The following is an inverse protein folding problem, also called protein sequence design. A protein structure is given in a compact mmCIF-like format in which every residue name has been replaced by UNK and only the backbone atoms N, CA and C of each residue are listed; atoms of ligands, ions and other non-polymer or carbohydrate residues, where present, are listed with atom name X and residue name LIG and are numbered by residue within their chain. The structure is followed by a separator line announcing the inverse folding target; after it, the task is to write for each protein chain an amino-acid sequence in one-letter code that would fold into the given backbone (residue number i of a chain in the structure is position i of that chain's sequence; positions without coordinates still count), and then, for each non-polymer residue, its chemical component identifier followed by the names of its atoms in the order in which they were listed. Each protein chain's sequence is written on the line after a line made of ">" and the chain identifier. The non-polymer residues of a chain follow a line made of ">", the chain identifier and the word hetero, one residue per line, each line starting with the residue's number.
data_IF_435781303942
#
_entry.id   IF_435781303942
#
_cell.length_a   1.000
_cell.length_b   1.000
_cell.length_c   1.000
_cell.angle_alpha   90.00
_cell.angle_beta   90.00
_cell.angle_gamma   90.00
#
_symmetry.space_group_name_H-M   'P 1'
#
loop_
_entity.id
_entity.type
_entity.pdbx_description
1 polymer ?
#
# COMPACT_ATOMS: atom_id res chain seq x y z
N UNK A 1 1.07 2.29 -38.82
CA UNK A 1 0.69 2.30 -40.27
C UNK A 1 -1.07 1.66 -40.28
N UNK A 2 -1.74 2.40 -40.43
CA UNK A 2 -3.13 1.49 -40.88
C UNK A 2 -3.25 0.95 -42.05
N UNK A 3 -3.13 -0.25 -42.58
CA UNK A 3 -3.30 -0.91 -43.51
C UNK A 3 -4.80 -0.33 -44.74
N UNK A 4 -4.07 -0.71 -45.82
CA UNK A 4 -5.47 -0.36 -46.70
C UNK A 4 -6.59 -1.00 -45.99
N UNK A 5 -7.82 0.10 -46.25
CA UNK A 5 -9.22 -0.48 -45.38
C UNK A 5 -9.67 -1.05 -46.41
N UNK A 6 -10.18 -2.24 -45.92
CA UNK A 6 -11.22 -3.64 -47.01
C UNK A 6 -12.57 -2.85 -47.08
N UNK A 7 -12.91 -2.78 -48.52
CA UNK A 7 -13.83 -2.23 -48.31
C UNK A 7 -14.67 -3.28 -48.59
N UNK A 8 -15.98 -3.38 -47.64
CA UNK A 8 -17.13 -4.80 -47.42
C UNK A 8 -18.38 -3.95 -47.71
N UNK A 9 -19.31 -4.59 -48.72
CA UNK A 9 -20.76 -4.15 -49.03
C UNK A 9 -21.63 -5.17 -48.74
N UNK A 10 -22.88 -4.78 -47.69
CA UNK A 10 -23.57 -5.83 -46.66
C UNK A 10 -24.85 -5.28 -47.45
N UNK A 11 -25.51 -6.40 -47.78
CA UNK A 11 -27.23 -5.74 -47.73
C UNK A 11 -27.85 -5.50 -46.52
N UNK A 12 -28.43 -4.48 -46.52
CA UNK A 12 -29.77 -4.31 -45.37
C UNK A 12 -30.56 -5.33 -45.01
N UNK A 13 -31.18 -5.81 -46.56
CA UNK A 13 -32.19 -6.87 -46.88
C UNK A 13 -31.62 -8.81 -46.31
N UNK A 14 -30.64 -8.75 -46.45
CA UNK A 14 -30.02 -9.89 -46.13
C UNK A 14 -28.94 -9.62 -44.53
N UNK A 15 -28.92 -8.82 -44.01
CA UNK A 15 -28.40 -8.17 -42.26
C UNK A 15 -28.39 -6.87 -41.87
N UNK A 16 -29.39 -6.97 -40.98
CA UNK A 16 -29.92 -5.69 -39.93
C UNK A 16 -29.44 -5.57 -38.73
N UNK A 17 -28.12 -6.10 -38.44
CA UNK A 17 -27.65 -5.96 -37.14
C UNK A 17 -26.40 -4.57 -37.23
N UNK A 18 -26.58 -4.08 -37.95
CA UNK A 18 -25.71 -2.81 -38.13
C UNK A 18 -26.38 -1.29 -37.15
N UNK A 19 -25.56 -0.74 -36.21
CA UNK A 19 -25.61 0.18 -35.49
C UNK A 19 -24.81 1.33 -36.39
N UNK A 20 -25.17 2.60 -36.28
CA UNK A 20 -24.20 3.60 -36.14
C UNK A 20 -23.29 4.24 -35.05
N UNK A 21 -22.10 4.13 -34.77
CA UNK A 21 -21.60 4.34 -34.05
C UNK A 21 -20.91 5.79 -33.11
N UNK A 22 -21.95 6.57 -33.77
CA UNK A 22 -21.58 8.27 -33.49
C UNK A 22 -21.60 8.55 -31.84
N UNK A 23 -22.71 7.28 -30.97
CA UNK A 23 -22.29 7.45 -29.73
C UNK A 23 -22.48 5.95 -29.05
N UNK A 24 -21.62 5.16 -28.11
CA UNK A 24 -21.69 4.08 -27.63
C UNK A 24 -22.72 4.00 -26.20
N UNK A 25 -22.48 3.05 -25.68
CA UNK A 25 -22.69 2.90 -24.29
C UNK A 25 -21.60 2.35 -23.84
N UNK A 26 -21.50 2.93 -22.69
CA UNK A 26 -19.83 2.07 -22.04
C UNK A 26 -19.51 0.88 -21.76
N UNK A 27 -20.58 -0.07 -21.93
CA UNK A 27 -20.06 -1.63 -22.57
C UNK A 27 -19.59 -1.74 -23.88
N UNK A 28 -20.29 -1.24 -24.87
CA UNK A 28 -19.93 -1.62 -25.89
C UNK A 28 -18.25 -0.95 -26.55
N UNK A 29 -18.12 0.29 -25.93
CA UNK A 29 -17.11 0.69 -25.54
C UNK A 29 -16.03 0.45 -25.12
N UNK A 30 -15.69 -0.84 -24.26
CA UNK A 30 -14.89 -1.31 -23.15
C UNK A 30 -13.59 -2.14 -24.02
N UNK A 31 -12.27 -1.78 -23.73
CA UNK A 31 -11.50 -1.72 -24.25
C UNK A 31 -10.78 -0.97 -25.25
N UNK A 32 -11.88 -0.03 -25.91
CA UNK A 32 -11.66 1.36 -26.59
C UNK A 32 -10.54 2.27 -25.61
N UNK A 33 -9.40 2.93 -26.77
CA UNK A 33 -8.78 3.98 -26.14
C UNK A 33 -8.77 5.24 -27.05
N UNK A 34 -9.45 6.18 -26.76
CA UNK A 34 -9.65 7.82 -27.67
C UNK A 34 -8.99 8.41 -27.23
N UNK A 35 -8.33 9.63 -28.16
CA UNK A 35 -7.80 10.57 -27.40
C UNK A 35 -8.27 11.53 -27.00
N UNK A 36 -10.47 11.76 -27.39
CA UNK A 36 -11.23 12.54 -26.38
C UNK A 36 -11.97 11.56 -26.26
N UNK A 37 -12.60 11.83 -25.10
CA UNK A 37 -14.12 11.12 -24.56
C UNK A 37 -14.64 12.13 -23.89
N UNK A 38 -16.35 12.45 -24.81
CA UNK A 38 -17.56 12.65 -24.14
C UNK A 38 -18.24 11.39 -23.93
N UNK A 39 -18.66 12.25 -22.22
CA UNK A 39 -19.54 11.18 -21.30
C UNK A 39 -20.78 12.21 -20.83
N UNK A 40 -21.63 10.85 -21.35
CA UNK A 40 -23.47 11.80 -20.49
C UNK A 40 -23.41 11.07 -19.15
N UNK A 41 -23.26 11.84 -18.04
CA UNK A 41 -24.06 11.52 -17.25
C UNK A 41 -25.11 11.20 -16.88
N UNK A 42 -25.76 9.70 -16.16
CA UNK A 42 -27.32 9.24 -16.07
C UNK A 42 -27.42 8.20 -15.04
N UNK A 43 -28.61 8.78 -14.30
CA UNK A 43 -29.16 7.66 -13.05
C UNK A 43 -28.82 5.96 -13.23
N UNK A 44 -28.29 5.73 -14.65
CA UNK A 44 -27.71 3.96 -14.43
C UNK A 44 -26.91 4.04 -14.35
N UNK A 45 -25.95 5.32 -14.06
CA UNK A 45 -24.59 5.36 -13.98
C UNK A 45 -23.85 4.94 -12.13
N UNK A 46 -23.15 4.35 -12.07
CA UNK A 46 -22.29 4.20 -10.60
C UNK A 46 -20.66 4.31 -10.74
N UNK A 47 -20.22 3.96 -9.81
CA UNK A 47 -18.81 4.14 -9.63
C UNK A 47 -17.98 3.38 -10.77
N UNK A 48 -18.35 1.94 -11.13
CA UNK A 48 -17.88 1.14 -11.95
C UNK A 48 -18.31 2.05 -13.35
N UNK A 49 -19.33 1.97 -13.56
CA UNK A 49 -19.56 2.53 -15.27
C UNK A 49 -18.57 4.18 -15.47
N UNK A 50 -18.66 4.86 -14.02
CA UNK A 50 -17.99 6.56 -14.55
C UNK A 50 -16.67 6.06 -14.54
N UNK A 51 -16.05 5.20 -13.93
CA UNK A 51 -14.56 5.14 -13.90
C UNK A 51 -14.48 4.82 -15.34
N UNK A 52 -15.07 3.52 -16.19
CA UNK A 52 -15.23 2.59 -17.18
C UNK A 52 -14.65 3.73 -18.48
N UNK A 53 -15.89 4.82 -18.30
CA UNK A 53 -16.28 5.89 -19.09
C UNK A 53 -15.33 6.94 -19.33
N UNK A 54 -15.02 7.38 -18.28
CA UNK A 54 -13.89 8.75 -17.76
C UNK A 54 -12.62 7.91 -18.13
N UNK A 55 -11.89 6.71 -18.20
CA UNK A 55 -10.55 6.65 -17.99
C UNK A 55 -10.69 5.69 -19.60
N UNK A 56 -11.34 6.23 -20.77
CA UNK A 56 -11.31 5.62 -22.29
C UNK A 56 -10.45 6.80 -23.12
N UNK A 57 -10.23 7.87 -22.31
CA UNK A 57 -9.44 9.19 -23.09
C UNK A 57 -7.81 9.02 -23.01
N UNK A 58 -6.57 9.62 -23.86
CA UNK A 58 -5.76 9.83 -23.28
C UNK A 58 -4.97 11.26 -23.38
N UNK A 59 -5.80 12.03 -23.31
CA UNK A 59 -5.63 13.45 -23.44
C UNK A 59 -6.67 14.47 -23.12
N UNK A 60 -7.99 13.64 -22.94
CA UNK A 60 -9.24 14.77 -22.65
C UNK A 60 -10.43 13.56 -22.39
N UNK A 61 -11.19 14.15 -21.21
CA UNK A 61 -12.69 13.86 -20.73
C UNK A 61 -12.96 15.15 -20.51
N UNK A 62 -14.52 15.01 -21.18
CA UNK A 62 -15.63 15.59 -20.28
C UNK A 62 -16.69 15.00 -20.09
N UNK A 63 -17.60 15.34 -19.52
CA UNK A 63 -18.32 14.69 -18.93
C UNK A 63 -19.72 15.57 -18.58
N UNK A 64 -20.58 15.53 -19.55
CA UNK A 64 -22.07 16.78 -19.58
C UNK A 64 -22.75 16.03 -18.37
N UNK A 65 -23.58 16.68 -17.93
CA UNK A 65 -24.86 16.27 -16.89
C UNK A 65 -25.98 17.16 -17.51
N UNK A 66 -27.28 16.56 -16.88
CA UNK A 66 -28.56 16.98 -17.18
C UNK A 66 -28.77 17.72 -15.97
N UNK A 67 -29.28 19.18 -16.19
CA UNK A 67 -30.07 19.56 -14.71
C UNK A 67 -31.44 19.13 -14.35
N UNK A 68 -32.39 18.48 -15.47
CA UNK A 68 -33.04 17.57 -15.16
C UNK A 68 -32.96 16.81 -14.09
N UNK A 69 -32.15 16.10 -14.61
CA UNK A 69 -31.55 14.64 -14.26
C UNK A 69 -30.67 15.07 -13.22
N UNK A 70 -29.54 15.69 -12.44
CA UNK A 70 -28.89 16.06 -11.47
C UNK A 70 -29.42 17.44 -11.07
N UNK A 71 -29.38 18.08 -10.05
CA UNK A 71 -30.10 18.99 -9.48
C UNK A 71 -29.16 20.05 -8.96
N UNK A 72 -27.90 19.05 -8.94
CA UNK A 72 -26.62 19.83 -8.20
C UNK A 72 -25.61 19.36 -8.09
N UNK A 73 -24.31 19.48 -7.60
CA UNK A 73 -23.07 18.39 -7.95
C UNK A 73 -22.86 17.50 -6.82
N UNK A 74 -23.74 17.53 -5.30
CA UNK A 74 -23.86 16.54 -4.59
C UNK A 74 -24.37 15.30 -4.93
N UNK A 75 -26.03 15.52 -5.45
CA UNK A 75 -27.02 14.69 -6.15
C UNK A 75 -25.88 13.39 -7.08
N UNK A 76 -25.50 14.48 -8.41
CA UNK A 76 -24.16 13.34 -8.83
C UNK A 76 -23.23 12.80 -8.52
N UNK A 77 -22.10 13.43 -7.42
CA UNK A 77 -21.33 13.14 -6.72
C UNK A 77 -21.82 11.60 -5.85
N UNK A 78 -23.17 11.43 -5.38
CA UNK A 78 -23.79 10.79 -4.30
C UNK A 78 -24.09 9.57 -5.68
N UNK A 79 -25.21 9.82 -7.04
CA UNK A 79 -25.20 8.63 -7.78
C UNK A 79 -23.68 7.76 -8.41
N UNK A 80 -22.67 8.87 -8.60
CA UNK A 80 -21.77 8.25 -9.42
C UNK A 80 -20.87 7.42 -8.38
N UNK A 81 -20.95 8.03 -7.32
CA UNK A 81 -19.85 7.11 -5.89
C UNK A 81 -20.75 5.66 -5.99
N UNK A 82 -21.64 5.74 -5.90
CA UNK A 82 -22.33 4.44 -5.44
C UNK A 82 -21.73 2.59 -5.90
N UNK A 83 -21.24 2.03 -4.55
CA UNK A 83 -21.07 0.32 -5.68
C UNK A 83 -22.29 0.14 -5.84
N UNK A 84 -21.93 -0.38 -7.08
CA UNK A 84 -22.93 -1.74 -7.51
C UNK A 84 -21.89 -3.35 -7.28
N UNK A 85 -21.52 -3.01 -5.97
CA UNK A 85 -20.70 -4.43 -5.67
C UNK A 85 -21.98 -5.62 -6.58
N UNK A 86 -21.83 -6.35 -7.53
CA UNK A 86 -22.65 -7.36 -8.00
C UNK A 86 -23.06 -8.42 -6.64
N UNK A 87 -24.29 -8.14 -6.30
CA UNK A 87 -24.72 -9.53 -4.88
C UNK A 87 -24.83 -10.32 -5.83
N UNK A 88 -23.93 -11.94 -4.90
CA UNK A 88 -24.13 -12.53 -4.94
C UNK A 88 -25.36 -13.20 -4.67
N UNK A 89 -25.82 -14.69 -5.02
CA UNK A 89 -26.77 -14.85 -4.80
C UNK A 89 -26.89 -15.53 -3.17
N UNK A 90 -25.68 -15.65 -2.41
CA UNK A 90 -25.30 -16.15 -1.41
C UNK A 90 -25.57 -14.74 -0.58
N UNK A 91 -24.82 -13.47 -0.74
CA UNK A 91 -25.15 -11.99 -0.03
C UNK A 91 -27.00 -11.87 0.12
N UNK A 92 -27.70 -12.44 -0.97
CA UNK A 92 -29.02 -12.12 -1.07
C UNK A 92 -29.55 -13.28 -0.04
N UNK A 93 -29.13 -14.32 0.15
CA UNK A 93 -29.30 -15.87 1.03
C UNK A 93 -29.07 -15.36 2.46
N UNK A 94 -28.13 -15.03 2.78
CA UNK A 94 -27.45 -14.21 4.21
C UNK A 94 -27.95 -13.02 4.68
N UNK A 95 -28.49 -11.82 3.84
CA UNK A 95 -29.30 -11.08 3.95
C UNK A 95 -31.35 -11.34 4.32
N UNK A 96 -31.42 -12.02 3.58
CA UNK A 96 -32.75 -12.64 4.39
C UNK A 96 -32.77 -13.67 5.14
N UNK A 97 -31.54 -14.42 5.89
CA UNK A 97 -31.76 -15.23 6.59
C UNK A 97 -32.39 -16.43 6.31
N UNK A 98 -31.46 -16.92 5.21
CA UNK A 98 -31.48 -17.72 4.06
C UNK A 98 -30.08 -19.06 4.59
N UNK A 99 -30.28 -19.76 5.23
CA UNK A 99 -28.79 -20.35 5.97
C UNK A 99 -28.92 -21.65 4.51
N UNK A 100 -27.88 -21.15 3.91
CA UNK A 100 -27.56 -22.21 2.50
C UNK A 100 -26.36 -23.03 3.22
N UNK A 101 -26.29 -23.87 3.59
CA UNK A 101 -25.39 -24.60 4.09
C UNK A 101 -24.32 -25.56 3.19
N UNK A 102 -23.36 -25.17 2.48
CA UNK A 102 -22.37 -25.55 1.74
C UNK A 102 -22.17 -27.27 2.54
N UNK A 103 -22.43 -28.11 2.39
CA UNK A 103 -21.79 -29.41 2.64
C UNK A 103 -20.69 -29.79 1.99
N UNK A 104 -19.80 -29.17 2.14
CA UNK A 104 -18.37 -29.46 1.99
C UNK A 104 -17.71 -29.34 3.12
N UNK A 105 -17.25 -30.42 3.65
CA UNK A 105 -16.91 -31.01 4.80
C UNK A 105 -15.13 -31.45 4.96
N UNK A 106 -14.33 -30.31 5.14
CA UNK A 106 -12.72 -30.53 4.85
C UNK A 106 -11.99 -30.52 6.37
N UNK A 107 -11.65 -32.27 6.58
CA UNK A 107 -11.28 -31.78 8.14
C UNK A 107 -10.47 -31.53 8.76
N UNK A 108 -10.33 -30.82 9.73
CA UNK A 108 -9.39 -29.83 10.49
C UNK A 108 -8.72 -30.58 11.61
N UNK A 109 -7.43 -31.59 11.95
CA UNK A 109 -7.16 -31.64 12.79
C UNK A 109 -6.31 -30.97 13.71
N UNK A 110 -7.47 -31.24 15.06
CA UNK A 110 -7.39 -30.32 16.33
C UNK A 110 -6.06 -31.06 17.35
N UNK A 111 -5.37 -30.03 17.41
CA UNK A 111 -4.12 -30.62 18.70
C UNK A 111 -4.68 -30.07 19.90
N UNK A 112 -5.27 -30.81 20.52
CA UNK A 112 -6.49 -30.54 21.91
C UNK A 112 -5.06 -30.21 23.26
N UNK A 113 -5.28 -29.28 23.87
CA UNK A 113 -4.71 -29.28 25.19
C UNK A 113 -5.93 -28.84 26.57
N UNK A 114 -6.62 -29.17 26.96
CA UNK A 114 -7.69 -28.93 28.00
C UNK A 114 -6.81 -28.47 29.48
N UNK A 115 -7.21 -27.60 30.47
CA UNK A 115 -6.95 -27.09 31.70
C UNK A 115 -7.53 -27.49 32.68
N UNK A 116 -6.74 -27.58 33.82
CA UNK A 116 -7.27 -28.33 34.96
C UNK A 116 -6.30 -27.19 35.98
N UNK A 117 -7.19 -26.87 36.86
CA UNK A 117 -7.46 -25.59 37.88
C UNK A 117 -6.49 -26.28 39.40
N UNK A 118 -5.95 -25.69 39.88
CA UNK A 118 -6.08 -25.85 41.31
C UNK A 118 -5.06 -24.68 41.84
N UNK A 119 -5.25 -24.51 43.34
CA UNK A 119 -5.51 -23.32 44.39
C UNK A 119 -4.10 -23.34 44.92
N UNK A 120 -3.84 -22.31 45.55
CA UNK A 120 -2.71 -21.56 46.34
C UNK A 120 -1.97 -22.17 47.36
N UNK A 121 -1.49 -21.89 47.84
CA UNK A 121 -1.14 -21.42 49.21
C UNK A 121 0.02 -20.05 49.56
N UNK A 122 -0.25 -19.91 50.83
CA UNK A 122 0.70 -18.29 51.22
C UNK A 122 1.83 -19.08 52.07
N UNK A 123 2.82 -18.32 51.83
CA UNK A 123 4.11 -17.95 52.86
C UNK A 123 5.09 -17.02 53.07
N UNK A 124 5.42 -15.82 52.93
CA UNK A 124 6.85 -14.94 53.35
C UNK A 124 8.36 -15.87 53.02
N UNK A 125 8.85 -14.39 52.48
CA UNK A 125 9.18 -13.79 53.52
C UNK A 125 10.35 -12.57 52.71
N UNK A 126 10.42 -11.55 52.99
CA UNK A 126 10.75 -10.20 52.86
C UNK A 126 12.17 -9.98 52.99
N UNK A 127 12.63 -9.44 51.19
CA UNK A 127 13.60 -9.14 50.91
C UNK A 127 13.93 -7.13 50.35
N UNK A 128 12.63 -7.22 49.78
CA UNK A 128 12.65 -5.98 49.04
C UNK A 128 12.61 -4.57 49.91
N UNK A 129 11.99 -4.82 50.78
CA UNK A 129 11.73 -3.96 51.95
C UNK A 129 13.04 -2.89 52.55
N UNK A 130 14.31 -3.48 52.49
CA UNK A 130 15.40 -3.48 53.20
C UNK A 130 16.77 -2.46 52.30
N UNK A 131 16.32 -2.16 50.86
CA UNK A 131 17.43 -1.48 50.21
C UNK A 131 16.91 -0.04 49.92
N UNK A 132 16.26 0.42 50.49
CA UNK A 132 15.15 1.90 50.56
C UNK A 132 16.25 2.73 51.43
N UNK A 133 16.63 2.18 51.95
CA UNK A 133 17.83 2.76 53.18
C UNK A 133 19.00 3.59 53.09
N UNK A 134 19.63 3.25 51.76
CA UNK A 134 21.14 3.47 51.42
C UNK A 134 21.03 4.20 50.00
N UNK A 135 21.05 5.49 49.99
CA UNK A 135 21.42 6.66 49.05
C UNK A 135 20.86 8.14 49.53
N UNK A 136 21.65 8.40 50.18
CA UNK A 136 21.62 10.06 50.49
C UNK A 136 22.41 10.94 49.67
N UNK A 137 21.34 11.91 49.10
CA UNK A 137 22.19 13.14 48.51
C UNK A 137 23.67 13.01 47.49
N UNK A 138 22.58 13.43 46.24
CA UNK A 138 23.38 14.17 45.25
C UNK A 138 23.02 15.37 45.29
N UNK A 139 23.32 16.62 44.76
CA UNK A 139 22.52 17.98 44.85
C UNK A 139 22.38 18.09 43.07
N UNK A 140 20.86 18.17 42.86
CA UNK A 140 20.43 18.19 41.90
C UNK A 140 21.27 19.49 40.84
N UNK A 141 21.76 19.25 39.62
CA UNK A 141 21.55 20.49 39.13
C UNK A 141 20.10 20.95 37.95
N UNK A 142 19.94 22.04 38.26
CA UNK A 142 18.51 22.67 37.59
C UNK A 142 18.12 21.68 36.26
N UNK A 143 16.78 21.52 36.56
CA UNK A 143 15.97 20.84 35.72
C UNK A 143 15.50 21.97 34.53
N UNK A 144 15.98 21.55 34.17
CA UNK A 144 15.78 22.18 32.33
C UNK A 144 14.40 21.57 31.92
N UNK A 145 13.18 22.16 31.97
CA UNK A 145 11.85 21.46 31.58
C UNK A 145 11.86 20.61 30.20
N UNK A 146 12.05 19.49 30.00
CA UNK A 146 11.66 18.42 29.00
C UNK A 146 9.69 18.74 28.94
N UNK A 147 10.04 18.28 27.37
CA UNK A 147 8.57 18.51 27.11
C UNK A 147 7.84 17.04 27.52
N UNK A 148 7.52 16.83 27.84
CA UNK A 148 6.48 15.17 28.68
C UNK A 148 5.32 15.60 27.83
N UNK A 149 4.94 16.47 27.54
CA UNK A 149 3.70 16.94 26.99
C UNK A 149 3.27 15.94 26.03
N UNK A 150 4.42 15.93 24.97
CA UNK A 150 3.77 15.33 23.24
C UNK A 150 3.75 13.87 23.48
N UNK A 151 4.94 13.23 24.01
CA UNK A 151 4.85 11.80 23.86
C UNK A 151 3.66 10.70 24.10
N UNK A 152 2.75 11.68 25.41
CA UNK A 152 1.30 10.93 25.11
C UNK A 152 -0.07 11.60 24.08
N UNK A 153 0.71 12.43 23.58
CA UNK A 153 -0.52 12.80 22.22
C UNK A 153 -0.30 12.12 20.71
N UNK A 154 1.11 12.02 20.98
CA UNK A 154 1.88 11.08 19.71
C UNK A 154 1.25 9.36 20.11
N UNK A 155 1.47 9.23 20.96
CA UNK A 155 0.95 7.79 22.00
C UNK A 155 -0.61 7.44 21.52
N UNK A 156 -1.22 8.29 21.71
CA UNK A 156 -2.73 8.81 21.43
C UNK A 156 -2.95 9.02 20.03
N UNK A 157 -2.78 9.42 19.18
CA UNK A 157 -2.70 9.36 17.55
C UNK A 157 -2.26 7.86 17.12
N UNK A 158 -0.94 7.77 17.08
CA UNK A 158 -0.54 6.00 16.65
C UNK A 158 -1.29 5.15 17.58
N UNK A 159 -2.22 5.26 18.52
CA UNK A 159 -2.86 4.55 19.06
C UNK A 159 -4.17 4.48 18.13
N UNK A 160 -4.69 5.34 17.70
CA UNK A 160 -5.54 5.72 16.69
C UNK A 160 -6.06 5.16 15.33
N UNK A 161 -4.60 5.64 14.86
CA UNK A 161 -4.12 4.84 13.56
C UNK A 161 -3.96 3.64 13.35
N UNK A 162 -3.21 2.88 14.47
CA UNK A 162 -3.01 1.54 14.96
C UNK A 162 -4.59 0.52 14.76
N UNK A 163 -5.68 1.08 15.53
CA UNK A 163 -6.34 0.78 15.67
C UNK A 163 -7.49 0.68 14.27
N UNK A 164 -7.28 2.07 12.85
CA UNK A 164 -8.07 2.04 12.14
C UNK A 164 -7.43 1.10 10.85
N UNK A 165 -6.02 0.59 10.96
CA UNK A 165 -4.99 0.31 10.26
C UNK A 165 -5.75 -1.55 10.43
N UNK A 166 -5.85 -1.71 11.86
CA UNK A 166 -6.35 -3.29 11.94
C UNK A 166 -7.74 -3.58 11.47
N UNK A 167 -8.10 -2.38 11.63
CA UNK A 167 -10.17 -2.90 11.07
C UNK A 167 -9.71 -2.97 9.34
N UNK A 168 -9.22 -1.87 8.61
CA UNK A 168 -8.27 -2.45 7.45
C UNK A 168 -7.91 -3.93 6.64
N UNK A 169 -6.64 -3.80 7.92
CA UNK A 169 -5.86 -5.38 7.76
C UNK A 169 -6.84 -6.44 7.77
N UNK A 170 -7.99 -6.05 8.68
CA UNK A 170 -8.44 -7.55 8.74
C UNK A 170 -9.35 -7.96 7.72
N UNK A 171 -10.08 -6.81 7.11
CA UNK A 171 -11.02 -7.11 6.05
C UNK A 171 -9.97 -8.05 4.84
N UNK A 172 -8.77 -6.98 4.52
CA UNK A 172 -8.03 -7.91 3.98
C UNK A 172 -7.35 -8.87 3.68
N UNK A 173 -7.37 -9.16 4.53
CA UNK A 173 -6.94 -10.58 5.14
C UNK A 173 -7.67 -11.73 5.00
N UNK A 174 -9.03 -11.18 5.74
CA UNK A 174 -10.49 -12.15 4.76
C UNK A 174 -10.88 -11.43 3.18
N UNK A 175 -9.78 -11.26 2.91
CA UNK A 175 -10.22 -11.22 1.54
C UNK A 175 -11.49 -9.97 0.74
N UNK A 176 -12.42 -9.59 1.40
CA UNK A 176 -12.74 -8.95 1.60
C UNK A 176 -12.93 -7.52 1.35
N UNK A 177 -13.38 -6.69 0.49
CA UNK A 177 -13.20 -5.45 -0.07
C UNK A 177 -13.54 -4.02 1.09
N UNK A 178 -12.84 -3.96 1.12
CA UNK A 178 -12.57 -2.57 2.23
C UNK A 178 -13.13 -1.29 2.19
N UNK A 179 -14.27 -0.99 3.03
CA UNK A 179 -15.14 -0.12 2.83
C UNK A 179 -14.77 1.13 2.65
N UNK A 180 -15.11 1.88 2.34
CA UNK A 180 -15.30 3.52 1.83
C UNK A 180 -15.07 4.25 3.13
N UNK A 181 -15.39 3.92 4.25
CA UNK A 181 -15.50 4.74 5.37
C UNK A 181 -14.17 4.22 6.50
N UNK A 182 -13.79 2.85 6.00
CA UNK A 182 -12.86 2.89 6.52
C UNK A 182 -11.51 3.23 6.03
N UNK A 183 -11.49 3.43 4.53
CA UNK A 183 -10.33 3.86 4.31
C UNK A 183 -10.15 5.05 4.68
N UNK A 184 -11.38 6.15 4.54
CA UNK A 184 -11.37 7.30 5.29
C UNK A 184 -11.13 7.32 6.70
N UNK A 185 -11.51 6.39 8.02
CA UNK A 185 -11.04 6.52 8.93
C UNK A 185 -9.42 6.31 8.61
N UNK A 186 -8.89 5.61 8.17
CA UNK A 186 -7.61 5.05 8.07
C UNK A 186 -6.63 6.54 7.73
N UNK A 187 -7.13 7.07 6.57
CA UNK A 187 -6.57 8.09 6.11
C UNK A 187 -6.84 9.56 7.39
N UNK A 188 -8.02 9.68 7.86
CA UNK A 188 -7.97 10.77 8.92
C UNK A 188 -7.38 10.44 10.50
N UNK A 189 -6.73 9.26 10.58
CA UNK A 189 -6.10 9.06 11.30
C UNK A 189 -4.80 9.35 11.37
N UNK A 190 -4.27 8.67 10.06
CA UNK A 190 -2.95 9.21 8.99
C UNK A 190 -2.36 10.76 9.39
N UNK A 191 -3.56 11.89 9.13
CA UNK A 191 -3.52 12.92 8.80
C UNK A 191 -3.41 13.60 10.14
N UNK A 192 -4.11 13.05 11.43
CA UNK A 192 -4.06 12.82 12.35
C UNK A 192 -2.60 12.64 13.10
N UNK A 193 -2.07 11.56 12.96
CA UNK A 193 -0.54 11.36 13.22
C UNK A 193 0.22 12.31 12.80
N UNK A 194 -0.09 12.81 11.19
CA UNK A 194 1.03 13.48 10.69
C UNK A 194 1.17 14.92 11.12
N UNK A 195 -0.57 15.49 11.61
CA UNK A 195 -0.47 16.57 12.73
C UNK A 195 0.41 16.93 13.85
N UNK A 196 0.54 15.68 14.66
CA UNK A 196 1.47 16.04 16.10
C UNK A 196 2.74 15.91 15.72
N UNK A 197 2.74 14.80 14.29
CA UNK A 197 4.74 14.94 13.78
C UNK A 197 4.59 15.15 12.75
N UNK A 198 5.33 15.62 12.03
CA UNK A 198 5.00 15.38 10.09
C UNK A 198 6.43 14.28 9.95
N UNK A 199 5.78 13.63 8.82
CA UNK A 199 5.91 12.22 8.45
C UNK A 199 5.81 10.87 9.29
N UNK A 200 5.02 11.27 10.42
CA UNK A 200 4.95 10.09 11.33
C UNK A 200 4.36 9.10 10.61
N UNK A 201 3.20 9.22 9.34
CA UNK A 201 2.86 7.98 8.92
C UNK A 201 3.33 7.01 8.24
N UNK A 202 4.47 8.17 7.36
CA UNK A 202 5.27 7.44 6.24
C UNK A 202 6.40 6.75 7.21
N UNK A 203 7.23 7.54 8.32
CA UNK A 203 7.87 6.59 8.86
C UNK A 203 7.31 5.03 9.35
N UNK A 204 6.07 5.46 10.24
CA UNK A 204 5.86 4.36 10.75
C UNK A 204 5.46 2.94 9.81
N UNK A 205 4.91 3.24 8.44
CA UNK A 205 4.77 2.21 7.51
C UNK A 205 5.98 2.02 7.00
N UNK A 206 7.16 2.65 7.18
CA UNK A 206 8.48 2.36 6.52
C UNK A 206 8.79 1.16 7.65
N UNK A 207 8.58 1.50 8.96
CA UNK A 207 8.79 0.51 10.24
C UNK A 207 7.91 -1.13 9.96
N UNK A 208 7.09 -0.64 9.63
CA UNK A 208 6.62 -1.82 9.16
C UNK A 208 6.79 -2.91 7.92
N UNK A 209 7.40 -1.91 7.13
CA UNK A 209 7.84 -3.05 6.16
C UNK A 209 9.55 -3.36 6.29
N UNK A 210 10.32 -2.81 6.83
CA UNK A 210 11.36 -3.15 7.10
C UNK A 210 12.07 -4.13 8.37
N UNK A 211 11.06 -3.74 9.37
CA UNK A 211 11.00 -3.94 11.36
C UNK A 211 10.34 -5.17 11.03
N UNK A 212 10.52 -6.31 11.24
CA UNK A 212 9.71 -7.46 11.65
C UNK A 212 8.90 -7.46 13.13
N UNK A 213 9.97 -6.81 13.75
CA UNK A 213 9.38 -5.90 15.50
C UNK A 213 8.22 -5.20 15.56
N UNK A 214 8.29 -4.61 14.51
CA UNK A 214 6.92 -3.31 14.75
C UNK A 214 5.98 -3.80 13.60
N UNK A 215 6.16 -4.66 12.98
CA UNK A 215 4.75 -5.07 12.26
C UNK A 215 4.03 -6.62 13.34
N UNK A 216 4.61 -7.24 14.20
CA UNK A 216 4.21 -8.06 14.87
C UNK A 216 3.89 -6.88 16.10
N UNK A 217 4.22 -6.00 16.62
CA UNK A 217 3.66 -5.22 17.55
C UNK A 217 2.62 -4.48 16.96
N UNK A 218 2.40 -4.14 15.81
CA UNK A 218 0.94 -3.75 15.23
C UNK A 218 -0.20 -5.05 15.62
N UNK A 219 0.18 -6.26 15.18
CA UNK A 219 -1.00 -7.34 14.61
C UNK A 219 -0.76 -7.82 16.39
N UNK A 220 0.22 -7.99 17.60
CA UNK A 220 0.11 -9.00 18.62
C UNK A 220 -0.42 -7.64 20.11
N UNK A 221 0.43 -6.42 20.44
CA UNK A 221 0.19 -5.84 20.80
C UNK A 221 -1.41 -4.97 20.87
N UNK A 222 -1.59 -4.37 22.11
CA UNK A 222 -2.74 -4.00 22.23
C UNK A 222 -2.28 -2.53 22.51
N UNK A 223 -3.63 -1.37 22.92
CA UNK A 223 -3.47 -0.25 23.74
C UNK A 223 -2.06 0.51 24.06
N UNK A 224 -1.71 0.84 25.07
CA UNK A 224 -0.64 1.66 25.55
C UNK A 224 0.57 0.87 25.13
N UNK A 225 0.83 -0.18 25.18
CA UNK A 225 2.19 -0.97 24.96
C UNK A 225 2.76 -1.19 23.61
N UNK A 226 1.46 -1.27 22.53
CA UNK A 226 1.14 -1.38 21.04
C UNK A 226 1.88 0.58 21.35
N UNK A 227 1.23 1.25 21.48
CA UNK A 227 1.75 2.42 21.15
C UNK A 227 2.85 3.12 21.04
N UNK A 228 4.10 2.68 22.70
CA UNK A 228 4.90 2.86 22.77
C UNK A 228 6.03 2.29 22.13
N UNK A 229 5.33 0.51 21.85
CA UNK A 229 6.44 -0.17 20.26
C UNK A 229 6.35 0.69 18.91
N UNK A 230 5.12 1.24 18.52
CA UNK A 230 5.25 2.28 17.50
C UNK A 230 5.93 3.72 17.81
N UNK A 231 5.61 4.05 18.42
CA UNK A 231 6.28 4.95 18.73
C UNK A 231 7.44 5.43 18.90
N UNK A 232 8.25 4.12 19.63
CA UNK A 232 9.79 3.57 19.54
C UNK A 232 10.17 3.58 17.89
N UNK A 233 9.60 2.53 17.22
CA UNK A 233 9.72 2.34 15.76
C UNK A 233 10.08 3.59 14.64
N UNK A 234 8.90 4.56 14.89
CA UNK A 234 8.99 6.28 14.24
C UNK A 234 9.80 6.82 14.76
N UNK A 235 10.71 6.55 15.78
CA UNK A 235 11.80 7.18 16.35
C UNK A 235 12.98 6.97 15.49
N UNK A 236 12.98 5.12 15.93
CA UNK A 236 13.99 4.86 15.32
C UNK A 236 14.45 4.60 13.38
N UNK A 237 13.32 5.31 12.75
CA UNK A 237 12.60 5.36 10.90
C UNK A 237 13.53 6.46 11.21
N UNK A 238 13.29 7.01 12.03
CA UNK A 238 13.46 9.61 11.47
C UNK A 238 14.74 9.01 11.87
N UNK A 239 15.49 8.68 12.67
CA UNK A 239 16.93 8.67 12.88
C UNK A 239 17.38 7.88 11.87
N UNK A 240 17.02 6.87 11.35
CA UNK A 240 17.78 6.33 9.55
C UNK A 240 17.53 7.12 8.42
N UNK A 241 16.24 7.72 8.97
CA UNK A 241 15.78 8.70 7.29
C UNK A 241 16.86 9.94 7.35
N UNK A 242 17.41 10.38 8.40
CA UNK A 242 18.42 11.67 9.11
C UNK A 242 19.42 11.23 8.81
N UNK A 243 20.05 9.60 8.89
CA UNK A 243 21.16 9.81 8.55
C UNK A 243 21.66 9.18 7.34
N UNK A 244 22.01 9.84 6.36
CA UNK A 244 22.40 9.19 4.85
C UNK A 244 22.67 8.15 5.09
N UNK A 245 24.02 7.69 5.83
CA UNK A 245 24.92 6.17 5.80
C UNK A 245 23.59 5.37 6.49
N UNK A 246 23.01 5.21 6.75
CA UNK A 246 21.79 4.37 6.97
C UNK A 246 21.02 4.37 6.07
N UNK A 247 20.36 5.42 5.31
CA UNK A 247 19.63 5.55 4.09
C UNK A 247 19.99 4.53 2.93
N UNK A 248 21.34 5.19 2.94
CA UNK A 248 22.27 3.91 1.66
C UNK A 248 22.30 2.43 2.09
N UNK A 249 22.52 2.15 3.16
CA UNK A 249 22.47 0.52 3.57
C UNK A 249 21.20 0.05 3.69
N UNK A 250 20.02 0.85 4.08
CA UNK A 250 19.03 0.01 3.61
C UNK A 250 18.55 -0.01 2.56
N UNK A 251 18.65 1.29 1.21
CA UNK A 251 18.60 1.36 -0.33
C UNK A 251 19.29 -0.16 -0.89
N UNK A 252 20.35 -0.74 -0.42
CA UNK A 252 21.25 -1.52 -0.66
C UNK A 252 20.52 -2.84 -0.50
N UNK A 253 20.63 -2.95 1.03
CA UNK A 253 19.46 -3.69 1.32
C UNK A 253 17.89 -4.60 0.47
N UNK A 254 17.11 -3.42 0.43
CA UNK A 254 16.17 -3.52 -0.46
C UNK A 254 16.54 -3.88 -1.91
N UNK A 255 16.93 -2.98 -2.39
CA UNK A 255 18.01 -3.19 -3.33
C UNK A 255 18.07 -4.72 -4.29
N UNK A 256 18.85 -5.33 -2.78
CA UNK A 256 19.31 -6.26 -3.22
C UNK A 256 17.85 -7.38 -3.06
N UNK A 257 17.56 -7.37 -2.05
CA UNK A 257 16.22 -8.07 -2.47
C UNK A 257 15.40 -8.12 -3.24
N UNK A 258 14.89 -6.98 -4.31
CA UNK A 258 14.28 -6.88 -4.82
C UNK A 258 14.89 -7.76 -6.08
N UNK A 259 16.02 -7.04 -6.49
CA UNK A 259 17.20 -8.12 -7.37
C UNK A 259 16.57 -9.52 -7.30
N UNK A 260 17.13 -10.20 -6.20
CA UNK A 260 16.60 -11.35 -6.13
C UNK A 260 15.52 -11.92 -6.42
N UNK A 261 14.42 -11.26 -6.09
CA UNK A 261 13.22 -11.13 -6.37
C UNK A 261 12.84 -11.05 -7.94
N UNK A 262 13.58 -10.54 -8.42
CA UNK A 262 13.43 -9.83 -9.86
C UNK A 262 13.77 -11.51 -10.83
N UNK A 263 14.84 -11.97 -10.44
CA UNK A 263 15.46 -13.05 -10.58
C UNK A 263 15.04 -14.48 -10.43
N UNK A 264 14.12 -14.39 -9.33
CA UNK A 264 13.01 -15.52 -9.35
C UNK A 264 12.19 -15.56 -9.95
N UNK A 265 11.68 -14.78 -10.68
CA UNK A 265 10.39 -14.22 -11.38
C UNK A 265 10.78 -14.20 -13.15
N UNK A 266 10.95 -15.77 -14.02
CA UNK A 266 11.58 -15.32 -15.09
C UNK A 266 10.12 -15.82 -15.89
N UNK A 267 10.01 -15.63 -17.06
CA UNK A 267 8.93 -15.55 -18.13
C UNK A 267 8.26 -15.00 -17.77
N UNK A 268 6.86 -14.90 -19.00
CA UNK A 268 5.96 -14.07 -19.74
C UNK A 268 4.68 -14.26 -18.86
N UNK A 269 4.50 -14.94 -17.96
CA UNK A 269 3.59 -14.86 -17.43
C UNK A 269 3.66 -14.12 -15.16
N UNK A 270 4.75 -13.97 -15.51
CA UNK A 270 5.16 -12.79 -14.47
C UNK A 270 5.76 -11.35 -15.15
N UNK A 271 5.21 -10.85 -16.21
CA UNK A 271 5.38 -9.97 -16.89
C UNK A 271 5.15 -8.71 -15.28
N UNK A 272 4.08 -8.86 -15.07
CA UNK A 272 3.00 -7.46 -14.60
C UNK A 272 3.84 -7.66 -13.00
N UNK A 273 4.31 -8.76 -12.27
CA UNK A 273 5.38 -8.58 -10.92
C UNK A 273 6.45 -8.41 -11.43
N UNK A 274 7.38 -8.04 -12.27
CA UNK A 274 8.37 -7.79 -12.67
C UNK A 274 8.52 -6.46 -12.81
N UNK A 275 7.20 -5.94 -13.82
CA UNK A 275 7.15 -4.32 -13.68
C UNK A 275 7.06 -3.91 -12.44
N UNK A 276 6.33 -4.01 -11.63
CA UNK A 276 5.90 -3.42 -9.96
C UNK A 276 7.34 -3.54 -9.44
N UNK A 277 8.19 -4.64 -9.41
CA UNK A 277 9.77 -5.25 -8.94
C UNK A 277 10.73 -3.64 -9.88
N UNK A 278 10.25 -3.65 -10.79
CA UNK A 278 10.97 -2.39 -11.41
C UNK A 278 10.85 -1.37 -11.12
N UNK A 279 9.53 -1.35 -11.24
CA UNK A 279 8.87 0.34 -10.55
C UNK A 279 9.71 0.93 -9.38
N UNK A 280 9.95 -0.28 -8.16
CA UNK A 280 10.16 0.18 -6.71
C UNK A 280 11.95 0.31 -7.15
N UNK A 281 12.47 -0.52 -8.09
CA UNK A 281 13.56 -0.24 -8.23
C UNK A 281 13.79 1.02 -9.12
N UNK A 282 13.04 1.65 -10.19
CA UNK A 282 13.03 2.93 -10.69
C UNK A 282 13.42 4.02 -9.54
N UNK A 283 11.94 4.05 -8.70
CA UNK A 283 11.85 4.68 -7.54
C UNK A 283 13.23 5.28 -6.42
N UNK A 284 13.99 4.06 -5.89
CA UNK A 284 14.95 3.89 -5.50
C UNK A 284 16.56 4.58 -6.55
N UNK A 285 16.13 4.45 -7.53
CA UNK A 285 17.73 4.94 -8.55
C UNK A 285 16.98 6.71 -8.76
N UNK A 286 15.51 7.21 -8.42
CA UNK A 286 15.64 8.67 -8.92
C UNK A 286 15.59 9.29 -7.61
N UNK A 287 15.37 8.72 -6.28
CA UNK A 287 15.83 9.16 -4.71
C UNK A 287 17.68 8.82 -4.96
N UNK A 288 17.88 7.91 -5.11
CA UNK A 288 19.74 8.02 -5.62
C UNK A 288 20.25 9.06 -6.42
N UNK A 289 19.81 9.56 -7.47
CA UNK A 289 19.90 10.39 -8.24
C UNK A 289 19.47 11.75 -7.85
N UNK A 290 18.83 12.01 -6.93
CA UNK A 290 18.16 13.23 -7.00
C UNK A 290 19.20 13.87 -5.61
N UNK A 291 19.44 13.12 -5.01
CA UNK A 291 20.56 14.07 -3.71
C UNK A 291 22.08 13.32 -3.99
N UNK A 292 23.15 13.71 -4.01
CA UNK A 292 24.46 13.74 -4.79
C UNK A 292 25.05 13.29 -3.29
N UNK A 293 25.09 13.46 -2.36
CA UNK A 293 25.46 12.92 -0.61
C UNK A 293 24.77 11.11 -0.89
N UNK A 294 23.89 10.65 -1.11
CA UNK A 294 23.22 9.59 -1.15
C UNK A 294 24.04 8.86 -2.30
N UNK A 295 23.82 9.75 -3.34
CA UNK A 295 25.33 8.97 -4.59
C UNK A 295 26.28 8.49 -3.99
N UNK A 296 27.26 9.57 -3.73
CA UNK A 296 28.62 9.61 -3.42
C UNK A 296 28.90 8.60 -2.25
N UNK A 297 27.94 8.68 -1.49
CA UNK A 297 27.75 7.50 -0.14
C UNK A 297 27.67 6.07 -0.83
N UNK A 298 26.71 5.99 -1.48
CA UNK A 298 25.90 4.80 -2.35
C UNK A 298 27.27 4.20 -3.14
N UNK A 299 27.83 4.61 -3.95
CA UNK A 299 29.61 4.43 -4.64
C UNK A 299 30.41 3.68 -3.94
N UNK A 300 30.88 4.63 -2.92
CA UNK A 300 31.70 4.76 -2.19
C UNK A 300 31.18 3.37 -1.11
N UNK A 301 30.11 2.64 -0.67
CA UNK A 301 29.61 1.54 0.26
C UNK A 301 29.08 0.53 -0.75
N UNK A 302 29.05 0.41 -2.04
CA UNK A 302 28.67 -0.74 -2.67
C UNK A 302 29.86 -1.91 -2.54
N UNK A 303 30.96 -1.49 -2.69
CA UNK A 303 31.78 -2.81 -2.33
C UNK A 303 31.63 -3.39 -0.92
N UNK A 304 31.43 -2.52 0.48
CA UNK A 304 31.16 -2.73 1.67
C UNK A 304 29.97 -3.65 1.55
N UNK A 305 29.02 -3.05 1.05
CA UNK A 305 27.61 -3.81 1.22
C UNK A 305 27.00 -5.06 0.60
N UNK A 306 28.50 -5.72 -0.33
CA UNK A 306 28.52 -6.98 -0.80
C UNK A 306 27.48 -7.50 -1.65
N UNK A 307 27.38 -5.87 -2.47
CA UNK A 307 26.73 -5.61 -3.83
C UNK A 307 28.02 -5.66 -4.76
N UNK A 308 28.28 -6.91 -5.93
CA UNK A 308 29.03 -6.97 -6.81
C UNK A 308 28.94 -5.73 -8.05
N UNK A 309 29.78 -5.04 -8.02
CA UNK A 309 30.14 -4.40 -9.22
C UNK A 309 29.08 -4.15 -10.52
N UNK A 310 28.84 -5.20 -10.80
CA UNK A 310 28.03 -6.07 -12.14
C UNK A 310 26.52 -5.99 -11.51
N UNK A 311 26.63 -5.91 -10.56
CA UNK A 311 24.90 -6.05 -10.20
C UNK A 311 24.63 -4.36 -10.81
N UNK A 312 23.18 -4.79 -11.33
CA UNK A 312 22.13 -3.77 -11.65
C UNK A 312 22.37 -2.61 -10.52
N UNK A 313 22.45 -2.35 -9.81
CA UNK A 313 22.75 -1.71 -8.57
C UNK A 313 23.90 -0.55 -8.60
N UNK A 314 25.14 -1.54 -8.78
CA UNK A 314 26.30 -0.70 -9.15
C UNK A 314 26.70 -0.39 -10.65
N UNK A 315 25.83 -0.48 -11.65
CA UNK A 315 25.37 -0.15 -13.09
C UNK A 315 24.64 1.08 -12.94
N UNK A 316 23.55 1.11 -12.05
CA UNK A 316 22.77 2.32 -11.39
C UNK A 316 23.51 3.81 -11.24
N UNK A 317 24.09 3.22 -10.20
CA UNK A 317 25.11 3.99 -9.51
C UNK A 317 26.21 4.82 -9.72
N UNK A 318 26.33 4.05 -10.89
CA UNK A 318 27.73 4.71 -11.94
C UNK A 318 26.93 5.09 -13.10
N UNK A 319 25.86 5.70 -13.29
CA UNK A 319 24.93 6.11 -14.70
C UNK A 319 25.18 7.07 -14.62
N UNK A 320 25.61 8.26 -15.83
CA UNK A 320 25.36 9.27 -15.67
C UNK A 320 24.50 10.41 -15.45
N UNK A 321 23.57 9.55 -15.74
CA UNK A 321 21.91 10.42 -15.65
C UNK A 321 21.23 9.31 -15.62
N UNK A 322 20.33 9.56 -14.88
CA UNK A 322 18.56 8.81 -14.40
C UNK A 322 18.40 7.56 -15.59
N UNK A 323 18.75 8.35 -16.64
CA UNK A 323 17.70 7.75 -18.14
C UNK A 323 18.52 6.38 -18.69
N UNK A 324 20.14 6.50 -18.19
CA UNK A 324 20.97 5.26 -18.48
C UNK A 324 20.66 4.48 -16.79
N UNK A 325 19.93 5.08 -15.92
CA UNK A 325 20.29 3.71 -14.88
C UNK A 325 18.55 3.33 -14.91
N UNK A 326 17.75 4.20 -15.16
CA UNK A 326 16.49 3.52 -16.00
C UNK A 326 16.58 1.61 -16.86
N UNK A 327 17.98 2.62 -18.03
CA UNK A 327 17.49 1.50 -18.99
C UNK A 327 18.69 0.31 -18.53
N UNK A 328 19.28 0.17 -17.64
CA UNK A 328 20.14 -0.89 -16.73
C UNK A 328 19.40 -1.72 -16.18
N UNK A 329 17.93 -0.88 -15.28
CA UNK A 329 17.21 -1.99 -14.75
C UNK A 329 15.89 -2.59 -15.65
N UNK A 330 15.55 -1.48 -16.83
CA UNK A 330 14.81 -2.54 -17.57
C UNK A 330 15.17 -4.05 -18.70
N UNK A 331 16.77 -3.52 -19.29
CA UNK A 331 17.38 -4.35 -19.90
C UNK A 331 18.39 -5.41 -18.84
N UNK A 332 17.74 -5.63 -17.49
CA UNK A 332 18.80 -6.08 -16.89
C UNK A 332 18.60 -7.84 -17.24
N UNK A 333 19.44 -8.01 -18.09
CA UNK A 333 19.59 -9.66 -17.98
C UNK A 333 18.42 -9.55 -19.53
N UNK A 334 18.87 -9.21 -20.59
CA UNK A 334 18.77 -9.76 -21.98
C UNK A 334 20.11 -10.77 -22.28
N UNK A 335 20.36 -11.50 -21.08
CA UNK A 335 21.29 -12.53 -22.14
C UNK A 335 21.35 -13.12 -23.32
N UNK A 336 21.45 -12.66 -24.87
CA UNK A 336 22.01 -13.54 -25.54
C UNK A 336 21.09 -13.87 -26.29
N UNK A 337 20.29 -13.28 -27.38
CA UNK A 337 19.32 -13.74 -28.66
C UNK A 337 20.10 -12.85 -29.89
N UNK A 338 21.81 -13.07 -29.88
CA UNK A 338 22.57 -12.73 -30.52
C UNK A 338 23.81 -13.42 -30.74
N UNK A 339 23.59 -14.42 -31.93
CA UNK A 339 24.65 -15.33 -32.25
C UNK A 339 24.61 -17.24 -31.59
#
# INVERSE_FOLDING_TARGET
>A
ARGPGRTVSVSMADYAAVDHGYAMTIHKAQGVTVDRTYLMASHSMDRHLTYVGMSRHREQATMYVARDEFADMDSLSARLSRSQAKETTLDYAHRRGIDIRSEIIVPMHERTRTPEQEKAPERQLRLSERLKLLSRDVPTPTRIRTPERHVPELEQAVDRYARAWETVNRRRQQQLAVLDYQNRELGDAGKTLDQVRPNATRDLNNAMRFEPQTFKAMLELRDKDRAKELVAAIHHEENITRDPALRVERMAKEWKTLEQRHERLEGWQHNQARKRIEGRMKEIAHELKRDPQLESLMRARTKQLGIDMDSTLGRVVRAPNIDRAIDFIVRGKDRGLER
#
